data_IF_401640727433
#
_entry.id   IF_401640727433
#
_cell.length_a   1.000
_cell.length_b   1.000
_cell.length_c   1.000
_cell.angle_alpha   90.00
_cell.angle_beta   90.00
_cell.angle_gamma   90.00
#
_symmetry.space_group_name_H-M   'P 1'
#
loop_
_entity.id
_entity.type
_entity.pdbx_description
1 polymer ?
#
# COMPACT_ATOMS: atom_id res chain seq x y z
N UNK A 1 -9.03 23.54 -0.80
CA UNK A 1 -7.83 22.94 -1.48
C UNK A 1 -8.74 21.52 -2.31
N UNK A 2 -8.81 21.59 -3.76
CA UNK A 2 -9.50 20.23 -4.69
C UNK A 2 -8.89 18.83 -3.70
N UNK A 3 -10.05 18.11 -3.54
CA UNK A 3 -9.61 16.47 -2.47
C UNK A 3 -10.59 15.72 -3.78
N UNK A 4 -9.95 14.52 -3.52
CA UNK A 4 -11.06 13.16 -3.92
C UNK A 4 -11.67 12.50 -2.69
N UNK A 5 -12.92 12.19 -3.00
CA UNK A 5 -13.58 11.76 -1.85
C UNK A 5 -13.39 10.38 -1.25
N UNK A 6 -13.03 10.29 -0.26
CA UNK A 6 -13.30 8.76 0.53
C UNK A 6 -13.69 7.95 -0.50
N UNK A 7 -15.22 7.58 -0.45
CA UNK A 7 -15.41 6.72 -1.26
C UNK A 7 -14.97 6.27 -2.72
N UNK A 8 -14.97 7.37 -3.50
CA UNK A 8 -13.98 7.80 -4.98
C UNK A 8 -12.36 6.61 -4.55
N UNK A 9 -11.80 7.12 -3.90
CA UNK A 9 -10.41 6.34 -3.35
C UNK A 9 -10.87 5.02 -3.22
N UNK A 10 -11.95 4.50 -2.05
CA UNK A 10 -12.37 3.17 -1.98
C UNK A 10 -12.17 2.55 -3.12
N UNK A 11 -13.49 2.79 -3.75
CA UNK A 11 -13.79 2.07 -5.59
C UNK A 11 -12.52 1.87 -6.23
N UNK A 12 -11.47 2.96 -6.23
CA UNK A 12 -10.38 2.96 -6.72
C UNK A 12 -9.48 2.06 -6.32
N UNK A 13 -9.34 1.69 -5.61
CA UNK A 13 -8.91 1.16 -4.64
C UNK A 13 -9.32 -0.75 -4.81
N UNK A 14 -10.44 -0.75 -5.10
CA UNK A 14 -11.13 -2.04 -4.97
C UNK A 14 -10.75 -2.42 -6.54
N UNK A 15 -10.87 -1.43 -7.81
CA UNK A 15 -11.21 -1.37 -8.63
C UNK A 15 -9.66 -1.86 -9.31
N UNK A 16 -8.39 -1.35 -9.11
CA UNK A 16 -6.98 -1.57 -9.13
C UNK A 16 -6.61 -2.56 -7.93
N UNK A 17 -6.74 -3.63 -7.50
CA UNK A 17 -6.21 -4.10 -6.98
C UNK A 17 -4.84 -4.80 -7.27
N UNK A 18 -4.45 -4.78 -8.76
CA UNK A 18 -3.18 -5.16 -9.38
C UNK A 18 -2.24 -3.92 -9.15
N UNK A 19 -2.95 -2.99 -9.02
CA UNK A 19 -1.58 -1.77 -9.07
C UNK A 19 -2.07 -1.04 -10.58
N UNK A 20 -1.57 0.24 -10.31
CA UNK A 20 -2.26 1.01 -11.56
C UNK A 20 -0.40 1.89 -11.65
N UNK A 21 -0.34 2.77 -12.66
CA UNK A 21 0.92 3.01 -13.62
C UNK A 21 0.72 4.06 -13.25
N UNK A 22 2.20 4.85 -13.48
CA UNK A 22 2.45 6.82 -13.63
C UNK A 22 1.46 7.28 -14.12
N UNK A 23 1.09 6.86 -15.61
CA UNK A 23 0.25 7.73 -16.45
C UNK A 23 -1.28 7.45 -15.69
N UNK A 24 -1.60 6.86 -14.72
CA UNK A 24 -3.58 6.43 -14.60
C UNK A 24 -3.04 7.40 -13.06
N UNK A 25 -2.11 6.84 -12.52
CA UNK A 25 -1.96 8.03 -11.16
C UNK A 25 -2.00 9.63 -12.09
N UNK A 26 -1.48 9.93 -12.57
CA UNK A 26 -1.72 11.68 -13.20
C UNK A 26 -3.03 11.69 -13.99
N UNK A 27 -3.67 10.68 -14.68
CA UNK A 27 -4.85 10.94 -15.04
C UNK A 27 -5.90 11.30 -13.82
N UNK A 28 -5.79 10.71 -13.08
CA UNK A 28 -6.84 10.34 -11.42
C UNK A 28 -6.70 12.21 -11.02
N UNK A 29 -5.40 12.30 -11.06
CA UNK A 29 -5.26 13.98 -10.46
C UNK A 29 -6.14 14.67 -11.14
N UNK A 30 -5.51 14.82 -12.87
CA UNK A 30 -5.94 15.39 -14.14
C UNK A 30 -7.38 15.53 -13.46
N UNK A 31 -8.20 14.59 -14.09
CA UNK A 31 -9.46 14.23 -13.72
C UNK A 31 -10.55 14.92 -12.81
N UNK A 32 -9.77 15.18 -11.36
CA UNK A 32 -10.12 15.63 -10.06
C UNK A 32 -9.70 17.44 -10.62
N UNK A 33 -9.08 17.87 -10.94
CA UNK A 33 -8.68 19.43 -10.80
C UNK A 33 -7.20 19.52 -10.45
N UNK A 34 -6.50 18.20 -10.01
CA UNK A 34 -5.63 18.01 -9.00
C UNK A 34 -4.71 18.44 -9.66
N UNK A 35 -3.66 19.34 -9.73
CA UNK A 35 -2.56 19.13 -10.02
C UNK A 35 -1.22 18.63 -9.50
N UNK A 36 -0.72 17.46 -10.24
CA UNK A 36 0.15 16.57 -10.33
C UNK A 36 1.48 16.18 -11.00
N UNK A 37 2.22 16.21 -10.74
CA UNK A 37 3.70 15.81 -12.03
C UNK A 37 4.81 14.69 -11.88
N UNK A 38 4.72 13.68 -13.00
CA UNK A 38 5.61 12.97 -12.75
C UNK A 38 7.28 12.96 -11.99
N UNK A 39 7.52 14.43 -12.12
CA UNK A 39 8.42 14.84 -11.10
C UNK A 39 8.05 14.94 -10.04
N UNK A 40 7.18 15.42 -9.35
CA UNK A 40 6.48 15.37 -8.20
C UNK A 40 6.57 13.78 -7.49
N UNK A 41 5.95 12.86 -8.57
CA UNK A 41 5.61 11.56 -8.18
C UNK A 41 7.13 11.19 -7.64
N UNK A 42 8.09 11.07 -8.89
CA UNK A 42 9.54 10.88 -8.31
C UNK A 42 10.16 11.41 -7.61
N UNK A 43 10.36 12.26 -7.01
CA UNK A 43 10.74 13.26 -6.00
C UNK A 43 10.27 12.80 -4.80
N UNK A 44 8.56 12.59 -4.40
CA UNK A 44 8.02 11.74 -3.15
C UNK A 44 8.87 10.39 -2.84
N UNK A 45 8.48 9.37 -4.53
CA UNK A 45 8.93 8.08 -3.83
C UNK A 45 10.73 8.19 -4.02
N UNK A 46 11.12 9.30 -4.24
CA UNK A 46 12.67 9.47 -3.82
C UNK A 46 13.36 9.94 -2.57
N UNK A 47 12.10 10.60 -1.85
CA UNK A 47 12.47 10.79 -0.43
C UNK A 47 11.75 10.24 0.61
N UNK A 48 11.19 8.63 -0.19
CA UNK A 48 10.61 7.47 0.58
C UNK A 48 9.44 8.07 1.37
N UNK A 49 8.87 9.23 0.58
CA UNK A 49 7.12 9.40 0.77
C UNK A 49 6.14 8.45 0.43
N UNK A 50 6.23 8.07 -0.68
CA UNK A 50 5.75 6.65 -1.29
C UNK A 50 6.40 5.54 -1.82
N UNK A 51 5.63 4.89 -1.90
CA UNK A 51 5.88 3.08 -2.62
C UNK A 51 7.15 3.32 -3.83
N UNK A 52 7.92 2.07 -3.96
CA UNK A 52 8.53 2.41 -5.77
C UNK A 52 7.56 1.12 -6.22
N UNK A 53 7.76 1.19 -7.69
CA UNK A 53 6.96 0.88 -8.36
C UNK A 53 7.39 -0.89 -8.55
N UNK A 54 6.51 -1.78 -8.47
CA UNK A 54 7.04 -2.77 -8.77
C UNK A 54 6.72 -3.40 -10.09
N UNK A 55 8.26 -3.76 -11.42
CA UNK A 55 8.41 -4.52 -12.32
C UNK A 55 7.09 -5.65 -12.73
N UNK A 56 6.30 -5.51 -13.56
CA UNK A 56 5.20 -6.87 -13.81
C UNK A 56 5.25 -6.60 -15.52
N UNK A 57 5.84 -8.35 -15.83
CA UNK A 57 6.04 -8.51 -17.43
C UNK A 57 4.55 -8.14 -17.93
N UNK A 58 4.47 -7.85 -19.31
CA UNK A 58 3.06 -7.89 -19.91
C UNK A 58 3.38 -8.96 -20.76
N UNK A 59 1.87 -9.79 -20.45
CA UNK A 59 1.64 -10.95 -20.99
C UNK A 59 1.92 -10.85 -22.81
N UNK A 60 2.81 -11.48 -23.04
CA UNK A 60 3.11 -11.91 -24.40
C UNK A 60 4.60 -11.79 -24.12
N UNK A 61 5.60 -12.35 -25.51
CA UNK A 61 6.84 -12.76 -25.79
C UNK A 61 7.74 -11.57 -25.84
N UNK A 62 7.17 -10.33 -26.31
CA UNK A 62 7.98 -8.78 -26.62
C UNK A 62 7.25 -7.63 -25.77
N UNK A 63 6.31 -7.64 -24.97
CA UNK A 63 5.82 -6.52 -24.33
C UNK A 63 6.08 -6.12 -23.10
N UNK A 64 7.61 -5.99 -23.41
CA UNK A 64 8.30 -5.48 -22.05
C UNK A 64 8.06 -5.48 -20.70
N UNK A 65 8.56 -4.96 -19.44
CA UNK A 65 7.90 -4.58 -17.86
C UNK A 65 7.40 -3.58 -18.08
N UNK A 66 6.18 -3.16 -17.32
CA UNK A 66 5.35 -1.78 -16.63
C UNK A 66 5.62 -2.12 -15.46
N UNK A 67 5.99 -0.80 -14.93
CA UNK A 67 5.97 -0.53 -13.04
C UNK A 67 4.62 -0.28 -12.85
N UNK A 68 4.04 -1.21 -12.01
CA UNK A 68 2.66 -0.68 -11.26
C UNK A 68 2.93 -0.02 -9.54
N UNK A 69 2.09 0.55 -8.84
CA UNK A 69 1.99 1.00 -7.96
C UNK A 69 0.67 0.74 -7.04
N UNK A 70 0.91 0.25 -6.00
CA UNK A 70 -0.60 -0.01 -5.38
C UNK A 70 -1.19 1.37 -5.76
N UNK A 71 -2.81 1.12 -5.62
CA UNK A 71 -3.91 1.83 -5.77
C UNK A 71 -3.93 2.76 -4.85
N UNK A 72 -3.17 2.47 -3.54
CA UNK A 72 -3.24 3.21 -2.35
C UNK A 72 -2.47 4.86 -2.00
N UNK A 73 -1.49 4.75 -3.75
CA UNK A 73 -0.83 5.58 -3.24
C UNK A 73 -1.51 6.84 -3.64
N UNK A 74 -2.64 7.10 -4.74
CA UNK A 74 -3.91 8.26 -4.84
C UNK A 74 -3.87 8.61 -3.32
N UNK A 75 -4.49 7.98 -2.83
CA UNK A 75 -4.40 8.50 -1.37
C UNK A 75 -3.47 9.07 -0.19
N UNK A 76 -2.17 8.20 -0.83
CA UNK A 76 -1.27 8.99 0.13
C UNK A 76 -1.13 10.08 -0.39
N UNK A 77 -0.33 10.65 -2.03
CA UNK A 77 -0.04 11.83 -2.42
C UNK A 77 -1.54 12.52 -1.89
N UNK A 78 -2.47 12.31 -2.36
CA UNK A 78 -3.71 13.52 -1.42
C UNK A 78 -3.64 13.81 -0.45
N UNK A 79 -2.73 12.86 0.44
CA UNK A 79 -2.93 13.20 1.90
C UNK A 79 -1.08 13.90 2.41
N UNK A 80 -0.44 13.50 1.18
CA UNK A 80 0.93 14.65 1.44
C UNK A 80 0.73 16.25 0.88
N UNK A 81 -0.08 16.07 0.09
CA UNK A 81 -0.65 17.81 -0.31
C UNK A 81 -1.20 18.30 0.69
N UNK A 82 -2.46 17.64 1.47
CA UNK A 82 -3.23 17.93 2.07
C UNK A 82 -2.25 18.32 3.43
N UNK A 83 -1.25 17.84 3.81
CA UNK A 83 -0.35 18.40 5.20
C UNK A 83 0.69 19.04 4.80
N UNK A 84 1.04 19.57 3.03
CA UNK A 84 1.43 20.46 2.46
C UNK A 84 0.81 21.98 3.14
N UNK A 85 -0.54 21.48 2.63
CA UNK A 85 -1.59 22.40 2.92
C UNK A 85 -1.55 23.42 3.89
N UNK A 86 -1.01 22.30 5.15
CA UNK A 86 -1.40 22.66 6.63
C UNK A 86 0.03 23.18 6.82
N UNK A 87 1.03 23.57 6.49
CA UNK A 87 2.32 24.06 6.25
C UNK A 87 3.17 22.88 6.93
N UNK A 88 3.39 21.81 7.08
CA UNK A 88 3.94 20.85 6.88
C UNK A 88 5.14 20.41 6.49
N UNK A 89 6.85 20.69 7.06
CA UNK A 89 7.88 20.42 6.24
C UNK A 89 8.02 18.87 5.40
N UNK A 90 8.75 18.48 4.89
CA UNK A 90 8.95 17.51 4.12
C UNK A 90 9.57 16.54 5.10
N UNK A 91 10.35 17.43 5.80
CA UNK A 91 10.91 16.39 7.43
C UNK A 91 9.87 15.79 7.99
N UNK A 92 8.91 17.05 8.27
CA UNK A 92 7.78 16.29 8.92
C UNK A 92 6.49 15.72 8.98
N UNK A 93 6.28 15.86 7.26
CA UNK A 93 5.94 14.83 6.21
C UNK A 93 6.40 13.56 6.95
N UNK A 94 7.66 13.33 6.20
CA UNK A 94 8.57 11.67 6.82
C UNK A 94 7.89 11.30 8.18
N UNK A 95 8.24 12.32 9.01
CA UNK A 95 7.74 11.67 10.26
C UNK A 95 6.51 11.46 10.93
N UNK A 96 5.70 12.02 10.11
CA UNK A 96 3.78 11.89 10.01
C UNK A 96 3.35 10.68 9.16
N UNK A 97 4.38 10.21 8.24
CA UNK A 97 4.48 9.49 7.31
C UNK A 97 5.35 7.85 7.50
N UNK A 98 4.82 7.57 8.73
CA UNK A 98 5.80 5.72 9.12
C UNK A 98 5.21 5.25 7.85
N UNK A 99 6.12 4.84 6.70
CA UNK A 99 5.57 4.38 5.34
C UNK A 99 5.14 3.20 5.90
N UNK A 100 5.03 2.58 6.45
CA UNK A 100 4.97 1.03 7.35
C UNK A 100 3.98 0.85 6.76
N UNK A 101 2.61 1.82 6.75
CA UNK A 101 0.76 1.00 6.39
C UNK A 101 1.14 0.47 4.73
N UNK A 102 1.67 1.01 3.76
CA UNK A 102 1.55 0.85 1.86
C UNK A 102 2.48 -0.53 2.44
N UNK A 103 3.79 -1.12 2.93
CA UNK A 103 4.29 -1.78 3.35
C UNK A 103 3.96 -3.30 4.29
N UNK A 104 2.98 -2.78 4.89
CA UNK A 104 2.16 -3.97 5.43
C UNK A 104 0.97 -4.27 4.54
N UNK A 105 0.21 -3.29 3.82
CA UNK A 105 -0.41 -4.19 3.00
C UNK A 105 0.00 -4.78 1.97
N UNK A 106 1.20 -4.28 1.67
CA UNK A 106 2.37 -5.09 0.33
C UNK A 106 2.56 -6.32 1.35
N UNK A 107 2.92 -6.79 2.36
CA UNK A 107 3.33 -7.78 2.80
C UNK A 107 2.33 -8.81 2.98
N UNK A 108 0.91 -8.29 3.57
CA UNK A 108 -0.14 -8.94 3.30
C UNK A 108 -0.41 -9.73 2.33
N UNK A 109 -0.65 -8.89 1.44
CA UNK A 109 -0.50 -9.21 -0.04
C UNK A 109 -0.16 -10.42 -0.78
N UNK A 110 0.95 -9.90 -0.39
CA UNK A 110 2.64 -11.29 -0.63
C UNK A 110 2.14 -12.73 -0.11
N UNK A 111 1.84 -12.37 1.68
CA UNK A 111 1.68 -13.41 2.06
C UNK A 111 0.11 -13.93 1.96
N UNK A 112 -0.59 -13.42 1.22
CA UNK A 112 -1.54 -14.55 0.84
C UNK A 112 -1.16 -15.29 -0.37
N UNK A 113 -0.73 -14.57 -1.47
CA UNK A 113 -0.44 -15.46 -2.40
C UNK A 113 1.02 -16.03 -2.39
N UNK A 114 1.60 -16.07 -1.23
CA UNK A 114 2.59 -17.73 -1.01
C UNK A 114 1.08 -18.50 0.07
N UNK A 115 0.15 -18.46 0.77
CA UNK A 115 -0.59 -19.35 1.33
C UNK A 115 -1.42 -20.34 -0.48
N UNK A 116 -1.72 -19.52 -0.93
CA UNK A 116 -2.20 -19.30 -2.35
C UNK A 116 -1.55 -20.74 -2.95
N UNK A 117 -0.80 -20.35 -3.49
CA UNK A 117 0.67 -21.21 -4.11
C UNK A 117 1.17 -22.55 -3.35
N UNK A 118 1.23 -22.62 -2.02
CA UNK A 118 1.28 -23.69 -1.43
C UNK A 118 -0.40 -24.26 -0.78
N UNK A 119 -1.02 -23.90 -0.92
CA UNK A 119 -2.15 -25.01 -1.01
C UNK A 119 -2.84 -25.35 -2.62
N UNK A 120 -2.73 -25.09 -3.49
CA UNK A 120 -2.43 -25.31 -4.95
C UNK A 120 -1.72 -26.46 -4.98
N UNK A 121 -0.35 -26.37 -4.43
CA UNK A 121 0.50 -27.66 -4.58
C UNK A 121 0.68 -28.55 -3.86
N UNK A 122 -0.39 -28.36 -2.70
CA UNK A 122 -0.75 -29.73 -1.63
C UNK A 122 -1.95 -30.10 -2.61
N UNK A 123 -3.16 -29.88 -3.25
CA UNK A 123 -4.23 -30.47 -3.46
C UNK A 123 -3.37 -31.18 -4.75
N UNK A 124 -2.44 -31.17 -5.56
CA UNK A 124 -2.24 -31.98 -6.74
C UNK A 124 -1.65 -32.96 -6.31
N UNK A 125 -1.14 -33.14 -4.51
CA UNK A 125 -0.23 -34.52 -4.37
C UNK A 125 -2.08 -35.26 -3.49
N UNK A 126 -1.85 -36.43 -4.17
CA UNK A 126 -3.40 -37.40 -3.20
C UNK A 126 -2.47 -38.42 -2.53
N UNK A 127 -2.91 -37.77 -1.51
CA UNK A 127 -2.78 -38.78 0.00
C UNK A 127 -3.02 -37.90 1.58
N UNK A 128 -4.16 -39.16 1.40
CA UNK A 128 -5.31 -38.75 2.43
C UNK A 128 -4.94 -38.42 3.79
N UNK A 129 -4.17 -38.90 4.25
CA UNK A 129 -3.12 -38.74 5.60
C UNK A 129 -2.56 -37.33 5.51
N UNK A 130 -1.27 -36.94 4.62
CA UNK A 130 -0.49 -36.20 4.88
C UNK A 130 -1.05 -35.12 4.07
N UNK A 131 -2.44 -34.99 3.82
CA UNK A 131 -2.89 -33.97 2.89
C UNK A 131 -3.68 -32.76 4.33
N UNK A 132 -4.10 -34.20 4.98
CA UNK A 132 -5.13 -33.34 6.41
C UNK A 132 -3.90 -32.47 7.45
N UNK A 133 -2.71 -32.85 7.46
CA UNK A 133 -1.49 -32.32 8.32
C UNK A 133 -1.28 -31.26 7.43
N UNK A 134 -0.93 -31.30 6.20
CA UNK A 134 -0.83 -30.13 5.32
C UNK A 134 -1.83 -29.03 5.59
N UNK A 135 -2.54 -29.17 5.41
CA UNK A 135 -3.82 -28.14 5.48
C UNK A 135 -3.73 -27.82 6.98
N UNK A 136 -3.87 -28.60 7.86
CA UNK A 136 -4.01 -28.05 9.15
C UNK A 136 -2.96 -27.00 9.47
N UNK A 137 -1.80 -27.22 8.97
CA UNK A 137 -0.22 -26.37 9.38
C UNK A 137 -0.39 -25.03 8.69
N UNK A 138 -0.65 -24.78 6.89
CA UNK A 138 -0.67 -23.89 6.44
C UNK A 138 -1.85 -23.33 6.64
N UNK A 139 -3.35 -23.96 7.60
CA UNK A 139 -4.11 -22.82 8.50
C UNK A 139 -3.48 -21.81 10.13
N UNK A 140 -2.81 -22.58 10.52
CA UNK A 140 -2.25 -22.25 11.48
C UNK A 140 -1.17 -21.36 11.29
N UNK A 141 -0.36 -21.83 10.21
CA UNK A 141 0.46 -20.05 10.11
C UNK A 141 -0.10 -19.40 9.10
N UNK A 142 -1.03 -19.38 8.29
CA UNK A 142 -1.95 -18.70 8.07
C UNK A 142 -2.67 -17.70 9.07
N UNK A 143 -3.48 -18.01 10.38
CA UNK A 143 -3.76 -17.38 11.26
C UNK A 143 -2.38 -16.27 11.97
N UNK A 144 -1.28 -17.16 12.46
CA UNK A 144 -0.01 -16.58 12.94
C UNK A 144 -0.16 -15.23 12.10
N UNK A 145 0.05 -15.36 10.85
CA UNK A 145 0.54 -14.36 9.50
C UNK A 145 0.11 -13.24 10.04
N UNK A 146 -1.57 -13.26 9.82
CA UNK A 146 -2.69 -12.68 10.27
C UNK A 146 -2.85 -11.55 11.60
N UNK A 147 -2.13 -12.66 12.34
CA UNK A 147 -1.98 -11.58 13.63
C UNK A 147 -0.38 -11.06 13.85
N UNK A 148 0.40 -11.04 12.92
CA UNK A 148 1.04 -10.37 12.40
C UNK A 148 1.08 -9.04 11.85
N UNK A 149 0.41 -9.33 10.89
CA UNK A 149 -0.01 -7.96 10.02
C UNK A 149 -0.99 -7.09 10.74
N UNK A 150 -1.86 -7.65 11.24
CA UNK A 150 -3.16 -6.71 12.70
C UNK A 150 -1.97 -6.10 13.50
N UNK A 151 -1.10 -6.77 14.24
CA UNK A 151 0.42 -6.16 15.07
C UNK A 151 0.91 -5.18 14.58
N UNK A 152 1.34 -5.42 13.48
CA UNK A 152 2.05 -4.10 12.70
C UNK A 152 0.93 -2.71 12.55
N UNK A 153 -0.19 -3.19 11.98
CA UNK A 153 -1.19 -2.36 11.87
C UNK A 153 -1.10 -1.26 12.74
N UNK A 154 -1.23 -1.93 14.11
CA UNK A 154 -1.85 -1.89 15.32
C UNK A 154 -0.73 -0.64 16.10
N UNK A 155 0.72 -1.15 16.00
CA UNK A 155 1.96 -0.38 16.14
C UNK A 155 2.00 0.55 15.08
N UNK A 156 1.58 0.78 13.74
CA UNK A 156 1.74 2.12 12.81
C UNK A 156 0.95 3.13 13.66
N UNK A 157 -0.39 2.95 13.89
CA UNK A 157 -1.79 3.60 14.15
C UNK A 157 -1.24 3.76 15.48
N UNK A 158 -0.92 3.34 16.42
CA UNK A 158 0.00 4.19 17.94
C UNK A 158 0.97 5.06 17.47
N UNK A 159 1.76 4.90 16.11
CA UNK A 159 2.88 5.67 16.07
C UNK A 159 2.48 7.32 15.48
N UNK A 160 1.80 6.77 14.94
CA UNK A 160 0.69 8.08 13.77
C UNK A 160 -0.38 8.71 15.16
N UNK A 161 -0.64 8.05 15.88
CA UNK A 161 -1.49 8.76 17.07
C UNK A 161 -0.16 9.71 17.66
N UNK A 162 0.46 8.99 18.16
CA UNK A 162 1.78 9.63 19.26
C UNK A 162 2.44 11.12 18.71
N UNK A 163 2.56 10.94 17.31
CA UNK A 163 3.34 11.97 16.03
C UNK A 163 2.48 13.38 16.55
N UNK A 164 0.78 12.89 15.93
CA UNK A 164 -0.16 13.77 16.25
C UNK A 164 -0.33 14.63 17.23
N UNK A 165 -0.18 14.05 18.34
CA UNK A 165 -0.85 14.21 19.90
C UNK A 165 0.67 15.22 19.93
N UNK A 166 2.23 14.78 19.78
CA UNK A 166 2.63 15.83 19.71
C UNK A 166 2.80 17.12 19.38
N UNK A 167 2.65 16.59 17.88
CA UNK A 167 2.29 17.98 17.20
C UNK A 167 1.32 19.21 17.85
N UNK A 168 0.04 18.98 18.25
CA UNK A 168 -0.81 19.47 18.42
C UNK A 168 -0.51 19.80 20.17
N UNK A 169 0.49 19.58 20.89
CA UNK A 169 0.97 20.20 21.52
C UNK A 169 2.37 21.16 21.46
N UNK A 170 3.20 21.19 20.57
CA UNK A 170 4.07 22.15 19.90
C UNK A 170 3.41 22.75 19.16
N UNK A 171 2.18 23.14 18.46
CA UNK A 171 1.62 23.65 17.86
C UNK A 171 0.47 25.38 18.87
N UNK A 172 -0.19 24.45 19.77
CA UNK A 172 -0.84 25.20 21.13
C UNK A 172 -2.10 25.42 20.29
N UNK A 173 -2.68 24.25 20.20
CA UNK A 173 -3.95 23.96 20.16
C UNK A 173 -4.60 22.96 20.74
#
# INVERSE_FOLDING_TARGET
MQRISDEALEALEREHEQGITSAEILDIFAAHGIKFSEATLRKYVQLGLLPRSVRVGRKGKHQGSQGLYPATVVRQIQRIKEMMAQDYTIEEIQREFLFVRGEIEELERTISKVFDALRDAAKERRSDTADRAIQNELFTAERLAKDLVSKLSAIEERLMAAARLSRARATGT
#
